data_IF_532568307405
#
_entry.id   IF_532568307405
#
_cell.length_a   1.000
_cell.length_b   1.000
_cell.length_c   1.000
_cell.angle_alpha   90.00
_cell.angle_beta   90.00
_cell.angle_gamma   90.00
#
_symmetry.space_group_name_H-M   'P 1'
#
loop_
_entity.id
_entity.type
_entity.pdbx_description
1 polymer ?
#
# COMPACT_ATOMS: atom_id res chain seq x y z
N UNK A 1 7.54 -18.21 -10.79
CA UNK A 1 7.24 -16.95 -10.06
C UNK A 1 8.43 -15.83 -9.99
N UNK A 2 8.29 -14.66 -10.46
CA UNK A 2 9.33 -13.26 -9.96
C UNK A 2 9.66 -14.21 -8.87
N UNK A 3 10.91 -13.13 -8.55
CA UNK A 3 11.89 -13.38 -7.09
C UNK A 3 11.23 -12.09 -5.97
N UNK A 4 10.53 -11.26 -6.66
CA UNK A 4 9.86 -9.78 -6.28
C UNK A 4 8.17 -10.37 -5.61
N UNK A 5 7.51 -11.48 -6.60
CA UNK A 5 6.49 -11.57 -6.24
C UNK A 5 6.51 -12.93 -5.23
N UNK A 6 7.59 -13.46 -5.12
CA UNK A 6 7.71 -14.64 -3.99
C UNK A 6 8.12 -13.94 -2.68
N UNK A 7 8.73 -12.75 -3.01
CA UNK A 7 9.33 -12.23 -1.77
C UNK A 7 7.69 -11.53 -1.12
N UNK A 8 7.24 -10.90 -1.98
CA UNK A 8 5.42 -9.86 -1.29
C UNK A 8 5.24 -11.46 -0.72
N UNK A 9 4.80 -12.46 -1.70
CA UNK A 9 3.55 -13.48 -0.87
C UNK A 9 4.14 -14.14 0.48
N UNK A 10 5.75 -14.05 0.36
CA UNK A 10 6.27 -14.57 1.71
C UNK A 10 6.13 -13.52 3.11
N UNK A 11 6.02 -12.57 2.96
CA UNK A 11 5.76 -11.57 3.45
C UNK A 11 4.07 -11.06 4.17
N UNK A 12 3.63 -11.04 3.20
CA UNK A 12 2.46 -11.48 3.68
C UNK A 12 1.69 -12.40 4.45
N UNK A 13 2.30 -13.43 3.82
CA UNK A 13 1.97 -15.09 4.54
C UNK A 13 2.69 -15.19 6.19
N UNK A 14 3.60 -14.26 6.56
CA UNK A 14 4.68 -13.77 7.55
C UNK A 14 3.50 -13.13 8.68
N UNK A 15 2.62 -11.98 8.04
CA UNK A 15 1.74 -11.41 8.86
C UNK A 15 0.14 -12.23 9.08
N UNK A 16 -0.17 -12.87 8.34
CA UNK A 16 -1.14 -13.80 8.23
C UNK A 16 -1.03 -14.36 9.30
N UNK A 17 0.52 -14.78 9.09
CA UNK A 17 0.53 -16.31 10.56
C UNK A 17 1.13 -14.96 11.63
N UNK A 18 1.11 -14.23 11.87
CA UNK A 18 1.27 -13.44 12.86
C UNK A 18 0.29 -12.92 13.70
N UNK A 19 -0.81 -12.63 12.58
CA UNK A 19 -2.45 -12.18 13.14
C UNK A 19 -3.47 -13.50 13.26
N UNK A 20 -2.69 -14.34 13.15
CA UNK A 20 -3.71 -15.75 13.32
C UNK A 20 -3.28 -16.40 14.82
N UNK A 21 -2.15 -16.14 15.00
CA UNK A 21 -1.40 -16.50 16.47
C UNK A 21 -1.93 -15.82 17.60
N UNK A 22 -1.30 -14.26 16.97
CA UNK A 22 -1.58 -12.84 18.24
C UNK A 22 -2.85 -12.30 18.25
N UNK A 23 -3.71 -12.50 17.24
CA UNK A 23 -5.41 -11.36 17.05
C UNK A 23 -6.12 -12.59 16.41
N UNK A 24 -7.08 -11.98 16.24
CA UNK A 24 -8.74 -12.55 15.60
C UNK A 24 -8.74 -12.57 14.40
N UNK A 25 -7.97 -13.53 13.89
CA UNK A 25 -7.74 -13.39 12.29
C UNK A 25 -8.83 -13.35 11.64
N UNK A 26 -9.85 -15.12 12.09
CA UNK A 26 -10.92 -15.70 11.61
C UNK A 26 -12.22 -14.93 12.16
N UNK A 27 -12.50 -14.27 13.08
CA UNK A 27 -13.18 -14.07 13.48
C UNK A 27 -12.84 -12.27 14.60
N UNK A 28 -12.91 -11.47 13.45
CA UNK A 28 -12.98 -10.19 13.93
C UNK A 28 -14.03 -9.89 14.59
N UNK A 29 -14.24 -8.41 15.42
CA UNK A 29 -15.23 -8.13 16.39
C UNK A 29 -15.84 -7.07 14.84
N UNK A 30 -17.13 -7.40 14.91
CA UNK A 30 -18.29 -6.51 13.63
C UNK A 30 -17.78 -7.30 12.23
N UNK A 31 -16.96 -8.33 12.11
CA UNK A 31 -16.60 -8.86 10.89
C UNK A 31 -18.14 -9.43 10.42
N UNK A 32 -18.09 -9.64 9.41
CA UNK A 32 -20.17 -9.51 8.65
C UNK A 32 -19.11 -11.13 7.47
N UNK A 33 -20.31 -11.97 6.77
CA UNK A 33 -19.33 -12.76 5.72
C UNK A 33 -19.43 -12.17 4.44
N UNK A 34 -19.80 -10.73 4.21
CA UNK A 34 -19.38 -10.47 3.06
C UNK A 34 -18.32 -9.42 2.96
N UNK A 35 -17.71 -9.19 4.02
CA UNK A 35 -16.73 -8.69 4.16
C UNK A 35 -15.18 -9.44 3.91
N UNK A 36 -15.34 -10.71 3.95
CA UNK A 36 -14.93 -12.05 3.70
C UNK A 36 -14.83 -11.90 1.68
N UNK A 37 -15.93 -12.26 1.79
CA UNK A 37 -16.01 -11.70 0.14
C UNK A 37 -15.87 -10.59 -0.53
N UNK A 38 -15.76 -9.72 -0.31
CA UNK A 38 -15.36 -8.42 -0.88
C UNK A 38 -13.71 -8.69 -0.92
N UNK A 39 -13.47 -8.96 0.50
CA UNK A 39 -11.85 -9.31 0.59
C UNK A 39 -11.01 -10.01 -0.59
N UNK A 40 -11.91 -11.33 -0.49
CA UNK A 40 -11.48 -12.03 -1.95
C UNK A 40 -11.58 -11.42 -3.11
N UNK A 41 -12.59 -10.71 -3.67
CA UNK A 41 -13.08 -10.58 -4.82
C UNK A 41 -12.13 -9.12 -5.11
N UNK A 42 -11.77 -8.45 -4.42
CA UNK A 42 -10.75 -6.76 -4.16
C UNK A 42 -9.46 -7.68 -4.91
N UNK A 43 -9.18 -8.58 -4.04
CA UNK A 43 -7.56 -9.04 -3.97
C UNK A 43 -7.39 -9.67 -5.09
N UNK A 44 -8.32 -10.62 -5.50
CA UNK A 44 -8.34 -11.65 -6.74
C UNK A 44 -8.27 -10.53 -8.04
N UNK A 45 -9.56 -9.78 -7.90
CA UNK A 45 -9.60 -8.48 -8.91
C UNK A 45 -8.32 -7.59 -9.03
N UNK A 46 -7.76 -7.25 -8.54
CA UNK A 46 -6.48 -6.90 -8.58
C UNK A 46 -4.99 -7.78 -8.86
N UNK A 47 -5.00 -8.87 -8.36
CA UNK A 47 -3.89 -9.37 -8.57
C UNK A 47 -3.62 -9.85 -9.42
N UNK A 48 -5.18 -10.85 -9.80
CA UNK A 48 -5.12 -11.47 -11.50
C UNK A 48 -5.66 -10.86 -12.65
N UNK A 49 -6.20 -9.65 -12.54
CA UNK A 49 -6.88 -9.02 -13.87
C UNK A 49 -5.95 -7.50 -13.62
N UNK A 50 -6.27 -6.72 -12.89
CA UNK A 50 -5.92 -5.45 -13.06
C UNK A 50 -4.61 -5.19 -13.08
N UNK A 51 -4.30 -4.99 -12.02
CA UNK A 51 -2.51 -5.43 -11.94
C UNK A 51 -1.56 -5.79 -13.19
N UNK A 52 -2.13 -7.14 -13.54
CA UNK A 52 -1.16 -7.46 -15.11
C UNK A 52 -1.81 -6.62 -15.97
N UNK A 53 -3.23 -6.15 -16.17
CA UNK A 53 -3.65 -5.90 -17.40
C UNK A 53 -3.23 -4.27 -17.21
N UNK A 54 -3.10 -3.62 -16.53
CA UNK A 54 -2.62 -1.92 -16.37
C UNK A 54 -0.67 -2.05 -16.86
N UNK A 55 -0.28 -2.82 -16.28
CA UNK A 55 1.72 -2.75 -15.87
C UNK A 55 1.67 -3.20 -17.79
N UNK A 56 1.07 -3.78 -18.27
CA UNK A 56 1.12 -4.74 -19.98
C UNK A 56 0.41 -3.70 -20.70
N UNK A 57 -0.59 -3.19 -20.61
CA UNK A 57 -1.06 -1.99 -21.22
C UNK A 57 -0.27 -0.73 -21.30
N UNK A 58 0.17 -0.20 -19.83
CA UNK A 58 1.03 0.67 -20.11
C UNK A 58 2.53 0.71 -20.80
N UNK A 59 2.65 -0.56 -20.66
CA UNK A 59 4.18 -0.83 -21.25
C UNK A 59 4.10 -0.88 -22.79
N UNK A 60 2.71 -1.52 -23.21
CA UNK A 60 2.30 -1.57 -24.71
C UNK A 60 2.50 -0.30 -25.47
N UNK A 61 1.12 0.91 -25.04
CA UNK A 61 1.07 2.02 -25.09
C UNK A 61 2.70 2.50 -25.05
N UNK A 62 3.53 2.38 -24.02
CA UNK A 62 4.51 3.01 -24.12
C UNK A 62 5.74 3.01 -25.31
N UNK A 63 5.86 1.35 -25.39
CA UNK A 63 6.30 1.04 -27.07
C UNK A 63 5.68 1.38 -28.22
N UNK A 64 4.62 1.66 -28.20
CA UNK A 64 3.99 2.47 -29.12
C UNK A 64 4.36 3.59 -29.35
N UNK A 65 4.22 4.55 -28.55
CA UNK A 65 4.29 6.05 -28.70
C UNK A 65 5.84 6.73 -28.12
N UNK A 66 6.63 5.97 -27.23
CA UNK A 66 7.93 5.51 -26.94
C UNK A 66 8.81 4.99 -27.69
N UNK A 67 8.92 4.49 -28.83
CA UNK A 67 9.25 3.40 -29.23
C UNK A 67 11.16 3.59 -29.22
N UNK A 68 11.43 5.06 -29.29
CA UNK A 68 13.35 5.73 -29.23
C UNK A 68 13.74 5.30 -27.68
N UNK A 69 12.63 5.04 -26.70
CA UNK A 69 12.68 5.19 -25.06
C UNK A 69 13.26 3.73 -24.19
N UNK A 70 12.77 2.65 -25.05
CA UNK A 70 12.72 1.31 -24.86
C UNK A 70 13.97 1.40 -23.72
N UNK A 71 13.95 1.20 -22.87
CA UNK A 71 15.83 0.54 -22.04
C UNK A 71 16.48 1.73 -21.77
N UNK A 72 16.06 2.75 -21.99
CA UNK A 72 16.95 4.08 -22.13
C UNK A 72 17.13 4.28 -20.61
N UNK A 73 16.84 4.49 -19.70
CA UNK A 73 17.23 4.42 -18.10
C UNK A 73 17.64 3.13 -17.37
N UNK A 74 18.05 2.25 -18.16
CA UNK A 74 18.81 1.11 -18.16
C UNK A 74 20.24 1.53 -17.03
N UNK A 75 20.69 2.07 -17.88
CA UNK A 75 22.06 2.34 -17.18
C UNK A 75 22.04 3.70 -16.02
N UNK A 76 21.42 4.01 -15.85
CA UNK A 76 20.91 4.98 -14.36
C UNK A 76 21.77 4.22 -13.09
N UNK A 77 22.04 5.34 -12.50
CA UNK A 77 22.57 4.88 -10.95
C UNK A 77 21.29 4.05 -10.33
N UNK A 78 21.73 2.91 -9.25
CA UNK A 78 21.04 2.43 -8.86
C UNK A 78 20.40 2.72 -7.80
N UNK A 79 21.10 3.87 -6.90
CA UNK A 79 20.60 4.49 -6.05
C UNK A 79 19.84 5.96 -6.24
N UNK A 80 20.14 6.22 -7.28
CA UNK A 80 19.11 7.49 -7.67
C UNK A 80 18.07 7.52 -8.42
N UNK A 81 17.90 6.00 -9.42
CA UNK A 81 16.26 5.44 -9.36
C UNK A 81 15.85 4.98 -8.68
N UNK A 82 16.35 4.40 -7.02
CA UNK A 82 15.83 3.82 -5.99
C UNK A 82 14.78 5.32 -5.44
N UNK A 83 15.82 5.97 -5.42
CA UNK A 83 15.33 7.46 -4.16
C UNK A 83 14.21 7.99 -5.20
N UNK A 84 14.50 8.37 -6.26
CA UNK A 84 13.57 8.87 -7.33
C UNK A 84 11.87 7.66 -7.36
N UNK A 85 12.26 6.40 -7.38
CA UNK A 85 10.85 5.67 -7.30
C UNK A 85 10.65 6.25 -5.54
N UNK A 86 11.08 5.71 -4.59
CA UNK A 86 10.33 6.28 -3.62
C UNK A 86 10.14 7.59 -3.52
N UNK A 87 10.50 8.91 -3.64
CA UNK A 87 10.39 10.17 -3.86
C UNK A 87 8.76 9.85 -4.76
N UNK A 88 8.77 9.83 -5.86
CA UNK A 88 7.81 10.34 -6.74
C UNK A 88 6.47 9.35 -6.26
N UNK A 89 6.77 8.12 -6.70
CA UNK A 89 5.85 6.72 -6.66
C UNK A 89 4.73 7.91 -5.26
N UNK A 90 5.52 7.33 -3.96
CA UNK A 90 4.70 7.35 -2.67
C UNK A 90 4.32 8.53 -2.78
N UNK A 91 4.72 10.17 -3.57
CA UNK A 91 4.09 11.59 -3.71
C UNK A 91 2.88 11.04 -3.96
N UNK A 92 3.10 10.45 -5.36
CA UNK A 92 1.59 10.28 -6.43
C UNK A 92 0.67 9.47 -5.68
N UNK A 93 1.29 8.58 -4.97
CA UNK A 93 0.60 7.50 -3.82
C UNK A 93 -0.95 8.55 -2.77
N UNK A 94 0.48 9.35 -2.18
CA UNK A 94 -0.23 9.98 -1.17
C UNK A 94 -1.74 11.08 -1.93
N UNK A 95 -1.19 11.66 -2.55
CA UNK A 95 -2.19 12.43 -3.37
C UNK A 95 -3.13 11.59 -4.20
N UNK A 96 -3.14 10.44 -4.94
CA UNK A 96 -4.07 9.63 -5.27
C UNK A 96 -5.24 9.31 -4.00
N UNK A 97 -4.65 9.05 -2.75
CA UNK A 97 -5.11 8.71 -1.48
C UNK A 97 -6.24 9.97 -1.09
N UNK A 98 -5.29 11.16 -0.85
CA UNK A 98 -5.95 12.02 -0.30
C UNK A 98 -6.98 12.88 -1.33
N UNK A 99 -7.09 12.43 -2.65
CA UNK A 99 -8.27 13.00 -3.27
C UNK A 99 -9.35 11.97 -3.58
N UNK A 100 -8.97 11.01 -3.05
CA UNK A 100 -9.96 9.60 -2.91
C UNK A 100 -10.44 9.55 -1.57
N UNK A 101 -10.11 10.91 -0.52
CA UNK A 101 -11.15 10.89 0.38
C UNK A 101 -11.98 12.35 0.50
N UNK A 102 -11.64 13.14 -0.74
CA UNK A 102 -11.77 14.23 -1.01
C UNK A 102 -12.97 14.48 -1.82
N UNK A 103 -13.09 13.85 -2.64
CA UNK A 103 -13.74 13.83 -4.71
C UNK A 103 -14.58 12.56 -3.99
N UNK A 104 -15.88 12.89 -4.02
CA UNK A 104 -17.05 12.38 -3.80
C UNK A 104 -17.22 10.88 -4.54
N UNK A 105 -17.02 10.74 -5.81
CA UNK A 105 -16.79 9.68 -6.73
C UNK A 105 -15.82 8.60 -6.77
N UNK A 106 -14.77 9.16 -6.54
CA UNK A 106 -13.84 8.71 -6.17
C UNK A 106 -13.60 7.36 -4.52
N UNK A 107 -14.01 8.39 -3.65
CA UNK A 107 -14.71 7.76 -2.41
C UNK A 107 -15.49 6.60 -2.46
N UNK A 108 -16.00 6.49 -3.23
CA UNK A 108 -16.77 5.36 -3.54
C UNK A 108 -16.05 4.47 -3.87
N UNK A 109 -14.99 4.45 -4.73
CA UNK A 109 -14.02 3.26 -5.41
C UNK A 109 -13.23 2.79 -3.87
N UNK A 110 -12.95 3.62 -3.02
CA UNK A 110 -12.22 3.78 -2.16
C UNK A 110 -12.49 3.37 -0.82
N UNK A 111 -14.29 3.34 -0.41
CA UNK A 111 -14.84 2.91 0.86
C UNK A 111 -14.96 1.45 0.86
N UNK A 112 -14.79 0.89 0.23
CA UNK A 112 -14.49 -0.95 0.64
C UNK A 112 -13.76 -0.68 1.56
N UNK A 113 -12.24 -0.37 1.60
CA UNK A 113 -11.01 -0.44 2.21
C UNK A 113 -11.25 0.57 3.98
N UNK A 114 -12.18 1.45 4.18
CA UNK A 114 -12.44 2.10 4.92
C UNK A 114 -13.90 1.55 5.89
N UNK A 115 -14.52 1.04 5.17
CA UNK A 115 -16.01 0.25 5.39
C UNK A 115 -16.07 -0.72 6.74
N UNK A 116 -14.48 -1.78 6.86
CA UNK A 116 -14.61 -2.59 7.32
C UNK A 116 -14.26 -1.87 8.96
N UNK A 117 -15.39 -2.66 10.13
CA UNK A 117 -15.45 -2.23 11.73
C UNK A 117 -13.85 -3.47 12.31
N UNK A 118 -12.95 -3.34 11.49
CA UNK A 118 -12.14 -4.17 12.30
C UNK A 118 -10.27 -3.97 11.55
N UNK A 119 -9.44 -3.83 11.92
CA UNK A 119 -8.08 -3.93 10.96
C UNK A 119 -7.43 -5.45 10.92
N UNK A 120 -6.77 -5.82 9.72
CA UNK A 120 -6.37 -7.00 9.22
C UNK A 120 -5.55 -6.22 8.38
N UNK A 121 -4.30 -6.88 8.07
CA UNK A 121 -3.42 -7.67 6.96
C UNK A 121 -4.28 -7.39 5.68
N UNK A 122 -5.70 -8.07 5.55
CA UNK A 122 -6.63 -8.44 4.72
C UNK A 122 -6.97 -7.41 4.01
N UNK A 123 -7.92 -6.36 4.61
CA UNK A 123 -7.90 -4.97 4.19
C UNK A 123 -7.17 -4.16 2.96
N UNK A 124 -5.53 -4.73 3.00
CA UNK A 124 -4.52 -3.97 2.41
C UNK A 124 -5.62 -3.94 1.06
N UNK A 125 -5.38 -5.23 -0.08
CA UNK A 125 -6.59 -5.15 -1.17
C UNK A 125 -7.70 -4.53 -1.15
N UNK A 126 -8.52 -4.08 -0.15
CA UNK A 126 -9.88 -4.52 -0.42
C UNK A 126 -10.09 -2.85 -0.49
N UNK A 127 -10.25 -2.89 -1.72
CA UNK A 127 -10.86 -1.43 -2.69
C UNK A 127 -11.75 -2.26 -3.66
N UNK A 128 -12.55 -1.37 -4.64
CA UNK A 128 -12.83 -2.11 -5.81
C UNK A 128 -12.22 -2.10 -6.81
N UNK A 129 -12.21 -2.63 -7.85
CA UNK A 129 -11.40 -2.85 -8.73
C UNK A 129 -10.93 -1.82 -9.93
N UNK A 130 -11.94 -0.52 -9.98
CA UNK A 130 -11.68 0.47 -10.83
C UNK A 130 -10.72 1.49 -10.06
N UNK A 131 -11.07 1.31 -8.71
CA UNK A 131 -9.56 2.39 -7.68
C UNK A 131 -8.48 2.25 -8.39
N UNK A 132 -8.04 0.66 -8.14
CA UNK A 132 -6.43 0.66 -8.63
C UNK A 132 -6.18 0.22 -10.54
N UNK A 133 -7.75 0.08 -11.30
CA UNK A 133 -7.54 0.58 -12.47
C UNK A 133 -7.02 2.22 -12.71
N UNK A 134 -7.44 3.01 -12.14
CA UNK A 134 -7.44 4.51 -12.01
C UNK A 134 -6.35 5.08 -11.69
N UNK A 135 -5.78 4.03 -10.57
CA UNK A 135 -4.20 4.68 -9.60
C UNK A 135 -3.47 4.78 -10.61
N UNK A 136 -2.92 5.76 -10.46
CA UNK A 136 -1.49 6.63 -11.44
C UNK A 136 -0.07 5.79 -11.08
N UNK A 137 -0.03 5.30 -9.93
CA UNK A 137 0.99 4.86 -9.69
C UNK A 137 0.94 3.55 -10.39
N UNK A 138 0.40 2.43 -10.71
CA UNK A 138 0.53 1.20 -11.66
C UNK A 138 0.53 1.61 -12.87
N UNK A 139 0.21 3.06 -13.35
CA UNK A 139 0.44 3.33 -15.12
C UNK A 139 1.86 3.44 -14.96
N UNK A 140 2.66 4.20 -13.96
CA UNK A 140 3.27 4.55 -14.11
C UNK A 140 4.95 3.59 -14.26
N UNK A 141 4.30 2.67 -12.92
CA UNK A 141 5.10 1.43 -13.02
C UNK A 141 5.83 0.98 -14.53
N UNK A 142 4.42 0.45 -14.69
CA UNK A 142 4.47 -0.22 -16.36
C UNK A 142 5.29 0.97 -17.35
N UNK A 143 5.73 2.42 -17.26
CA UNK A 143 6.09 3.14 -17.85
C UNK A 143 7.69 2.93 -17.56
N UNK A 144 7.72 2.77 -16.40
CA UNK A 144 9.42 2.94 -15.59
C UNK A 144 9.86 1.42 -16.05
N UNK A 145 8.89 0.52 -15.76
CA UNK A 145 9.49 -0.80 -16.44
C UNK A 145 9.91 -1.10 -17.91
N UNK A 146 9.07 -0.70 -18.72
CA UNK A 146 9.50 -0.04 -20.06
C UNK A 146 11.01 0.68 -19.95
N UNK A 147 10.82 1.41 -19.52
CA UNK A 147 12.27 2.57 -20.09
C UNK A 147 13.47 1.60 -19.13
N UNK A 148 13.56 0.20 -18.80
CA UNK A 148 14.30 -0.34 -18.21
C UNK A 148 14.27 -0.32 -16.69
N UNK A 149 13.51 0.25 -15.92
CA UNK A 149 14.08 -0.06 -14.05
C UNK A 149 12.94 -1.25 -13.83
N UNK A 150 13.02 -2.07 -14.48
CA UNK A 150 11.86 -3.16 -13.90
C UNK A 150 12.96 -3.87 -12.59
N UNK A 151 13.89 -3.81 -12.35
CA UNK A 151 14.63 -4.30 -11.34
C UNK A 151 14.96 -3.69 -10.27
N UNK A 152 14.39 -1.97 -10.17
CA UNK A 152 14.81 -0.94 -9.31
C UNK A 152 13.29 -1.09 -8.33
N UNK A 153 12.43 -1.35 -9.49
CA UNK A 153 11.10 -1.33 -9.12
C UNK A 153 10.54 -2.46 -8.41
N UNK A 154 11.47 -4.13 -8.90
CA UNK A 154 11.46 -4.88 -7.98
C UNK A 154 11.68 -4.77 -6.19
N UNK A 155 12.38 -4.30 -6.48
CA UNK A 155 13.25 -4.25 -4.79
C UNK A 155 12.40 -2.80 -4.22
N UNK A 156 12.05 -1.96 -4.80
CA UNK A 156 10.99 -0.69 -4.29
C UNK A 156 10.20 -1.25 -3.98
N UNK A 157 9.07 -2.51 -4.66
CA UNK A 157 7.41 -2.90 -4.45
C UNK A 157 7.40 -3.80 -3.37
N UNK A 158 8.39 -4.62 -2.92
CA UNK A 158 8.95 -5.45 -1.88
C UNK A 158 8.86 -5.23 -0.73
N UNK A 159 9.90 -3.82 -0.48
CA UNK A 159 10.31 -2.54 0.87
C UNK A 159 8.69 -1.47 0.89
N UNK A 160 8.21 -1.59 -0.04
CA UNK A 160 6.82 -0.78 -0.22
C UNK A 160 5.36 -1.23 0.60
N UNK A 161 5.17 -2.86 0.12
CA UNK A 161 4.58 -3.82 0.23
C UNK A 161 4.94 -4.44 2.14
N UNK A 162 6.21 -4.53 2.16
CA UNK A 162 6.39 -4.76 3.54
C UNK A 162 6.26 -3.53 4.74
N UNK A 163 5.81 -2.37 4.21
CA UNK A 163 5.21 -1.28 5.69
C UNK A 163 4.28 -1.54 5.13
N UNK A 164 3.27 -1.44 4.18
CA UNK A 164 1.74 -1.18 4.09
C UNK A 164 1.44 -2.49 4.78
N UNK A 165 1.73 -3.59 4.34
CA UNK A 165 1.51 -5.08 5.44
C UNK A 165 1.52 -4.62 6.92
N UNK A 166 2.61 -3.80 7.30
CA UNK A 166 2.95 -3.42 8.32
C UNK A 166 2.11 -2.82 9.10
N UNK A 167 1.69 -1.58 8.36
CA UNK A 167 0.77 -0.55 8.60
C UNK A 167 -0.50 -1.38 8.76
N UNK A 168 -0.63 -2.02 7.83
CA UNK A 168 -2.06 -2.24 8.00
C UNK A 168 -2.66 -3.68 9.37
N UNK A 169 -1.74 -4.22 9.43
CA UNK A 169 -1.58 -5.49 10.60
C UNK A 169 -2.46 -5.31 11.61
N UNK A 170 -3.36 -5.82 12.27
CA UNK A 170 -4.00 -5.94 13.71
C UNK A 170 -2.64 -5.91 14.56
N UNK A 171 -1.58 -6.44 14.30
CA UNK A 171 -0.80 -6.78 15.65
C UNK A 171 -0.26 -5.00 15.99
N UNK A 172 -0.16 -4.79 16.90
CA UNK A 172 0.32 -3.66 17.60
C UNK A 172 1.71 -3.54 17.56
N UNK A 173 2.67 -3.99 16.93
CA UNK A 173 3.95 -4.02 16.80
C UNK A 173 4.90 -2.69 17.19
N UNK A 174 4.30 -1.54 16.85
CA UNK A 174 4.85 -0.36 17.20
C UNK A 174 4.74 -0.39 18.82
N UNK A 175 3.78 -0.18 19.47
CA UNK A 175 3.37 0.01 20.62
C UNK A 175 4.12 -0.15 21.90
N UNK A 176 4.73 -1.40 22.00
CA UNK A 176 5.93 -1.97 22.82
C UNK A 176 6.57 -1.37 22.95
N UNK A 177 7.34 -1.14 21.28
CA UNK A 177 9.05 0.21 21.28
C UNK A 177 8.56 0.95 21.88
N UNK A 178 7.75 1.53 21.74
CA UNK A 178 7.36 3.05 22.97
C UNK A 178 7.52 3.19 24.46
N UNK A 179 7.81 1.10 24.88
CA UNK A 179 7.59 1.20 26.35
C UNK A 179 9.40 1.21 26.65
N UNK A 180 10.32 1.28 25.75
CA UNK A 180 11.31 1.05 25.77
C UNK A 180 12.24 2.63 25.61
N UNK A 181 12.29 2.78 27.03
CA UNK A 181 12.97 4.92 26.99
C UNK A 181 13.71 5.02 25.89
N UNK A 182 14.61 4.27 25.38
CA UNK A 182 15.81 4.94 24.26
C UNK A 182 15.01 4.59 23.21
N UNK A 183 14.11 3.65 23.14
CA UNK A 183 13.45 3.58 21.56
C UNK A 183 12.30 4.55 21.54
N UNK A 184 11.19 5.03 22.41
CA UNK A 184 10.66 5.96 22.49
C UNK A 184 10.88 7.51 21.58
N UNK A 185 12.32 7.89 21.43
CA UNK A 185 12.33 8.93 20.75
C UNK A 185 12.57 8.68 19.52
N UNK A 186 13.16 6.83 18.75
CA UNK A 186 13.48 6.65 17.72
C UNK A 186 11.68 6.32 17.23
N UNK A 187 11.58 5.79 17.77
CA UNK A 187 9.88 5.42 17.16
C UNK A 187 9.00 6.53 17.20
N UNK A 188 9.39 8.18 17.95
CA UNK A 188 8.78 9.31 17.32
C UNK A 188 9.43 9.88 16.31
N UNK A 189 10.61 9.62 15.70
CA UNK A 189 11.26 9.67 14.21
C UNK A 189 10.45 8.91 13.06
N UNK A 190 10.43 7.33 13.74
CA UNK A 190 9.82 6.47 12.44
C UNK A 190 8.25 7.15 12.31
N UNK A 191 7.58 6.85 13.07
CA UNK A 191 6.21 7.51 13.22
C UNK A 191 5.81 8.54 12.06
N UNK A 192 6.69 8.97 11.95
CA UNK A 192 6.20 10.63 10.92
C UNK A 192 7.38 10.11 9.70
N UNK A 193 7.83 9.22 9.45
CA UNK A 193 8.68 9.16 8.51
C UNK A 193 7.78 7.75 7.58
N UNK A 194 7.41 6.94 8.13
CA UNK A 194 6.89 5.67 7.53
C UNK A 194 5.41 5.34 8.43
N UNK A 195 4.63 4.58 7.53
CA UNK A 195 3.12 4.60 8.19
C UNK A 195 3.05 3.36 9.13
N UNK A 196 3.06 2.73 10.18
CA UNK A 196 2.87 2.09 11.64
C UNK A 196 1.58 1.82 11.48
N UNK A 197 0.87 1.13 12.63
CA UNK A 197 -0.01 0.60 12.52
C UNK A 197 -0.65 1.22 13.66
N UNK A 198 -0.25 2.25 14.72
CA UNK A 198 -0.56 3.49 15.19
C UNK A 198 -0.84 4.68 14.46
N UNK A 199 -0.24 5.15 13.43
CA UNK A 199 -1.17 6.00 12.45
C UNK A 199 -1.63 5.90 11.41
N UNK A 200 -1.99 4.26 10.74
CA UNK A 200 -2.52 3.99 9.79
C UNK A 200 -4.03 3.57 10.42
N UNK A 201 -3.82 2.65 11.66
CA UNK A 201 -5.24 2.78 12.51
C UNK A 201 -5.75 4.23 12.56
N UNK A 202 -5.61 4.67 12.82
CA UNK A 202 -6.15 6.43 13.34
C UNK A 202 -6.52 7.17 12.03
N UNK A 203 -6.19 6.82 10.54
CA UNK A 203 -6.29 6.93 9.75
C UNK A 203 -7.81 6.24 9.26
N UNK A 204 -8.06 4.51 9.79
CA UNK A 204 -9.33 3.82 9.22
C UNK A 204 -10.07 4.14 10.40
N UNK A 205 -10.00 5.03 11.16
CA UNK A 205 -11.23 5.24 12.18
C UNK A 205 -11.74 5.86 11.75
N UNK A 206 -13.04 5.53 12.48
CA UNK A 206 -14.88 5.83 12.17
C UNK A 206 -15.39 6.75 13.10
N UNK A 207 -14.87 7.22 14.67
CA UNK A 207 -15.00 7.77 15.85
C UNK A 207 -14.24 9.54 16.17
N UNK A 208 -14.97 10.57 15.63
CA UNK A 208 -14.05 11.90 15.74
C UNK A 208 -14.13 11.39 17.52
N UNK A 209 -15.30 10.86 18.31
CA UNK A 209 -14.98 11.46 19.46
C UNK A 209 -13.92 10.54 20.55
N UNK A 210 -13.48 9.86 19.55
CA UNK A 210 -12.40 8.23 20.59
C UNK A 210 -10.92 9.14 20.36
N UNK A 211 -10.82 10.42 20.23
CA UNK A 211 -9.46 11.08 20.72
C UNK A 211 -8.64 10.35 19.81
N UNK A 212 -8.54 9.29 18.98
CA UNK A 212 -7.51 8.74 18.13
C UNK A 212 -7.83 8.82 16.62
N UNK A 213 -8.68 8.93 16.32
CA UNK A 213 -9.55 9.02 14.96
C UNK A 213 -8.71 9.90 14.07
N UNK A 214 -7.59 9.92 12.99
CA UNK A 214 -7.80 10.83 12.09
C UNK A 214 -7.96 10.96 10.82
N UNK A 215 -9.25 10.71 10.56
CA UNK A 215 -9.97 10.42 8.98
C UNK A 215 -9.01 11.23 8.00
N UNK A 216 -9.27 12.39 8.19
CA UNK A 216 -8.64 13.43 7.05
C UNK A 216 -7.60 13.55 7.24
N UNK A 217 -6.56 12.71 7.87
CA UNK A 217 -5.19 13.24 7.81
C UNK A 217 -4.51 11.88 7.82
N UNK A 218 -3.58 11.06 7.86
CA UNK A 218 -2.49 10.27 7.79
C UNK A 218 -2.25 9.39 6.35
N UNK A 219 -2.84 10.33 5.42
CA UNK A 219 -3.11 9.62 4.04
C UNK A 219 -1.80 8.54 3.35
N UNK A 220 -0.83 9.03 3.96
CA UNK A 220 0.91 8.69 3.74
C UNK A 220 0.28 6.64 3.57
N UNK A 221 0.80 6.12 2.49
CA UNK A 221 0.75 4.97 2.70
C UNK A 221 2.31 3.98 3.04
N UNK A 222 3.07 4.68 2.29
CA UNK A 222 4.73 4.02 2.74
C UNK A 222 5.50 5.35 3.65
N UNK A 223 5.87 6.28 3.09
CA UNK A 223 6.20 7.77 3.85
C UNK A 223 5.01 9.11 4.37
N UNK A 224 5.22 9.27 5.21
CA UNK A 224 4.39 10.18 6.29
C UNK A 224 4.91 11.42 6.17
N UNK A 225 6.22 11.91 5.41
CA UNK A 225 6.47 13.43 5.53
C UNK A 225 5.38 14.20 4.55
N UNK A 226 4.57 13.66 3.83
CA UNK A 226 3.41 14.73 3.09
C UNK A 226 2.58 14.90 3.69
N UNK A 227 1.70 14.43 4.79
CA UNK A 227 0.80 14.76 5.69
C UNK A 227 1.19 15.78 6.84
#
# INVERSE_FOLDING_TARGET
MKPEITAILVIYLFFIILEVFFTKFFKKNNQKFSDGVVEVISTGGLLLVIQPLVLTSAYLLSQHYLPSFENNLKGINPLIAFSLFLIFDDLIQYWWHRISHSVKWLYKLHRPHHNAEYMSIRLVYRNNVFYYFLMPNLWLSGLLIYLGLGWVYAIYIVMKMTIIFGAHSDLPWDKPLYKVKWLSKFMWVIERTISTPSTHHAHHGKHKADGITHYKGNFGNMLFIWD
#
